data_IF_331883681059
#
_entry.id   IF_331883681059
#
_cell.length_a   1.000
_cell.length_b   1.000
_cell.length_c   1.000
_cell.angle_alpha   90.00
_cell.angle_beta   90.00
_cell.angle_gamma   90.00
#
_symmetry.space_group_name_H-M   'P 1'
#
loop_
_entity.id
_entity.type
_entity.pdbx_description
1 polymer ?
#
# COMPACT_ATOMS: atom_id res chain seq x y z
N UNK A 1 20.59 -7.64 12.63
CA UNK A 1 20.51 -7.50 11.42
C UNK A 1 21.46 -6.45 10.77
N UNK A 2 21.05 -5.30 11.00
CA UNK A 2 21.27 -4.05 10.10
C UNK A 2 22.15 -3.66 11.02
N UNK A 3 22.66 -3.91 11.82
CA UNK A 3 24.30 -3.20 12.08
C UNK A 3 25.87 -4.16 11.31
N UNK A 4 24.86 -5.88 11.12
CA UNK A 4 26.37 -6.60 10.28
C UNK A 4 26.02 -6.10 8.96
N UNK A 5 25.31 -6.23 8.21
CA UNK A 5 24.34 -6.28 6.51
C UNK A 5 24.62 -3.99 6.36
N UNK A 6 25.06 -3.34 7.07
CA UNK A 6 24.61 -2.06 7.03
C UNK A 6 25.25 -1.56 5.58
N UNK A 7 26.38 -1.67 5.18
CA UNK A 7 27.08 -1.16 3.78
C UNK A 7 26.15 -1.87 2.31
N UNK A 8 25.33 -3.18 2.80
CA UNK A 8 24.81 -3.81 1.65
C UNK A 8 23.59 -3.50 1.67
N UNK A 9 23.36 -2.82 2.30
CA UNK A 9 21.47 -2.81 2.83
C UNK A 9 21.04 -1.73 1.57
N UNK A 10 19.80 -1.90 0.95
CA UNK A 10 19.34 -0.99 -0.06
C UNK A 10 20.03 -1.38 -1.40
N UNK A 11 21.54 -1.67 -1.54
CA UNK A 11 22.17 -1.58 -2.28
C UNK A 11 22.15 -3.25 -3.10
N UNK A 12 22.58 -4.34 -2.33
CA UNK A 12 22.78 -5.83 -2.66
C UNK A 12 21.70 -6.50 -1.92
N UNK A 13 21.27 -6.35 -1.12
CA UNK A 13 20.35 -6.41 0.32
C UNK A 13 19.01 -5.73 0.97
N UNK A 14 17.86 -6.29 1.30
CA UNK A 14 17.07 -5.61 2.01
C UNK A 14 17.00 -6.47 3.06
N UNK A 15 16.68 -6.02 4.20
CA UNK A 15 16.34 -7.09 5.89
C UNK A 15 15.40 -6.16 6.23
N UNK A 16 14.69 -7.10 7.19
CA UNK A 16 13.31 -7.11 7.49
C UNK A 16 13.08 -7.67 8.89
N UNK A 17 13.62 -7.48 10.22
CA UNK A 17 13.24 -8.54 11.03
C UNK A 17 13.73 -9.65 10.69
N UNK A 18 13.48 -10.58 10.46
CA UNK A 18 14.06 -12.22 10.12
C UNK A 18 14.01 -12.46 8.98
N UNK A 19 13.75 -11.49 7.72
CA UNK A 19 13.79 -11.41 6.57
C UNK A 19 14.35 -10.78 6.21
N UNK A 20 15.64 -11.75 5.02
CA UNK A 20 16.67 -11.16 4.27
C UNK A 20 16.48 -11.39 2.69
N UNK A 21 16.22 -10.10 1.63
CA UNK A 21 15.99 -10.37 0.22
C UNK A 21 17.45 -10.17 -0.69
N UNK A 22 18.19 -10.99 -0.84
CA UNK A 22 19.32 -10.77 -1.80
C UNK A 22 19.09 -10.22 -3.01
N UNK A 23 19.44 -9.31 -3.69
CA UNK A 23 18.80 -8.48 -4.81
C UNK A 23 20.51 -8.43 -5.26
N UNK A 24 20.74 -8.39 -6.95
CA UNK A 24 21.63 -8.05 -7.69
C UNK A 24 20.90 -7.48 -9.07
N UNK A 25 21.73 -6.50 -9.75
CA UNK A 25 21.39 -5.49 -11.14
C UNK A 25 21.32 -6.45 -12.10
N UNK A 26 22.22 -7.74 -12.61
CA UNK A 26 22.38 -8.56 -13.41
C UNK A 26 22.42 -9.89 -12.90
N UNK A 27 21.68 -10.89 -13.35
CA UNK A 27 21.63 -12.13 -13.01
C UNK A 27 23.29 -12.80 -12.72
N UNK A 28 24.02 -12.32 -13.43
CA UNK A 28 25.26 -12.89 -13.46
C UNK A 28 25.95 -12.71 -12.13
N UNK A 29 25.53 -11.25 -11.89
CA UNK A 29 26.25 -11.07 -10.50
C UNK A 29 25.84 -11.71 -9.15
N UNK A 30 24.95 -12.51 -9.39
CA UNK A 30 23.66 -12.81 -8.31
C UNK A 30 24.43 -13.46 -7.59
N UNK A 31 25.36 -14.44 -7.95
CA UNK A 31 26.34 -15.39 -7.08
C UNK A 31 27.21 -14.76 -6.64
N UNK A 32 27.68 -14.05 -7.13
CA UNK A 32 29.04 -12.85 -6.20
C UNK A 32 28.11 -12.20 -5.03
N UNK A 33 27.41 -11.86 -5.24
CA UNK A 33 26.64 -11.58 -4.35
C UNK A 33 25.77 -12.10 -2.73
N UNK A 34 25.81 -13.43 -3.42
CA UNK A 34 25.48 -14.41 -2.58
C UNK A 34 26.61 -15.05 -1.68
N UNK A 35 27.85 -14.79 -2.10
CA UNK A 35 28.80 -15.24 -1.96
C UNK A 35 29.26 -14.27 -0.63
N UNK A 36 29.64 -12.86 -0.75
CA UNK A 36 29.63 -11.68 0.02
C UNK A 36 28.41 -11.76 1.52
N UNK A 37 27.13 -12.29 0.89
CA UNK A 37 26.36 -12.42 1.86
C UNK A 37 27.03 -13.86 3.22
N UNK A 38 26.94 -14.69 2.41
CA UNK A 38 27.18 -15.92 3.10
C UNK A 38 28.38 -15.94 3.90
N UNK A 39 29.82 -15.01 3.60
CA UNK A 39 30.88 -14.74 3.94
C UNK A 39 30.12 -13.64 5.37
N UNK A 40 29.20 -12.70 5.61
CA UNK A 40 28.84 -12.66 6.30
C UNK A 40 28.27 -13.00 7.63
N UNK A 41 27.46 -14.09 7.23
CA UNK A 41 26.80 -15.27 7.45
C UNK A 41 28.03 -16.11 8.80
N UNK A 42 28.79 -15.86 7.80
CA UNK A 42 29.98 -17.10 8.54
C UNK A 42 30.83 -16.19 9.72
N UNK A 43 31.06 -14.81 9.29
CA UNK A 43 32.25 -14.09 10.53
C UNK A 43 31.09 -14.07 11.36
N UNK A 44 29.65 -13.47 11.54
CA UNK A 44 28.73 -13.27 12.28
C UNK A 44 28.08 -14.33 13.08
N UNK A 45 28.87 -15.79 12.66
CA UNK A 45 28.29 -16.96 12.91
C UNK A 45 26.64 -16.93 12.95
N UNK A 46 26.00 -16.78 12.02
CA UNK A 46 24.35 -16.29 11.76
C UNK A 46 23.97 -18.07 11.15
N UNK A 47 22.97 -18.07 11.65
CA UNK A 47 22.39 -19.55 10.72
C UNK A 47 21.11 -19.29 10.51
N UNK A 48 20.41 -19.95 9.38
CA UNK A 48 20.12 -19.63 8.54
C UNK A 48 18.94 -21.00 8.45
N UNK A 49 17.46 -21.06 8.14
CA UNK A 49 16.23 -21.94 8.09
C UNK A 49 16.99 -22.59 6.99
N UNK A 50 17.07 -23.43 6.24
CA UNK A 50 17.48 -23.83 4.91
C UNK A 50 15.79 -24.00 4.03
N UNK A 51 15.07 -24.81 4.88
CA UNK A 51 13.55 -25.13 4.51
C UNK A 51 12.92 -23.98 4.68
N UNK A 52 12.95 -22.82 4.92
CA UNK A 52 12.64 -21.33 4.67
C UNK A 52 13.07 -20.86 3.38
N UNK A 53 14.42 -21.20 2.94
CA UNK A 53 15.30 -20.65 2.48
C UNK A 53 14.83 -20.96 0.73
N UNK A 54 14.75 -19.82 -0.45
CA UNK A 54 14.60 -19.71 -1.78
C UNK A 54 15.68 -19.08 -2.23
N UNK A 55 16.29 -19.89 -3.20
CA UNK A 55 17.24 -19.38 -3.77
C UNK A 55 16.78 -19.50 -5.38
N UNK A 56 17.54 -18.28 -6.40
CA UNK A 56 17.36 -18.61 -7.97
C UNK A 56 15.72 -18.13 -8.42
N UNK A 57 15.09 -17.95 -7.17
CA UNK A 57 13.81 -17.53 -7.65
C UNK A 57 13.45 -16.33 -8.68
N UNK A 58 12.47 -16.55 -9.68
CA UNK A 58 12.11 -15.55 -10.22
C UNK A 58 11.06 -14.50 -9.31
N UNK A 59 10.04 -14.76 -8.32
CA UNK A 59 9.29 -14.48 -7.49
C UNK A 59 9.94 -14.65 -5.81
N UNK A 60 9.97 -13.97 -4.80
CA UNK A 60 9.85 -14.59 -3.67
C UNK A 60 8.78 -13.99 -2.59
N UNK A 61 8.51 -14.67 -2.17
CA UNK A 61 7.60 -14.32 -0.81
C UNK A 61 8.22 -13.60 -0.04
N UNK A 62 7.83 -12.68 0.74
CA UNK A 62 8.06 -11.12 1.27
C UNK A 62 7.27 -10.58 1.63
N UNK A 63 7.19 -10.62 3.43
CA UNK A 63 6.56 -9.78 4.35
C UNK A 63 4.90 -10.24 3.64
N UNK A 64 4.41 -11.52 3.21
CA UNK A 64 3.23 -11.82 2.80
C UNK A 64 2.55 -11.43 1.52
N UNK A 65 3.65 -10.78 0.72
CA UNK A 65 3.61 -10.28 -0.96
C UNK A 65 4.20 -11.03 -1.43
N UNK A 66 3.75 -11.23 -2.54
CA UNK A 66 4.44 -11.94 -3.66
C UNK A 66 5.25 -10.98 -4.81
N UNK A 67 6.66 -10.90 -4.08
CA UNK A 67 7.28 -9.65 -5.52
C UNK A 67 8.16 -10.82 -6.10
N UNK A 68 7.41 -9.94 -7.67
CA UNK A 68 8.62 -10.20 -8.82
C UNK A 68 9.37 -9.08 -8.91
N UNK A 69 10.12 -9.18 -10.12
CA UNK A 69 10.99 -8.22 -10.66
C UNK A 69 10.33 -6.63 -10.77
N UNK A 70 8.91 -6.43 -10.93
CA UNK A 70 8.07 -5.32 -11.47
C UNK A 70 7.07 -5.39 -10.72
N UNK A 71 6.29 -6.69 -10.36
CA UNK A 71 5.04 -6.55 -9.93
C UNK A 71 5.24 -7.14 -8.48
N UNK A 72 4.39 -7.18 -7.40
CA UNK A 72 3.89 -6.91 -6.01
C UNK A 72 2.73 -7.50 -6.13
N UNK A 73 2.69 -8.80 -5.92
CA UNK A 73 0.82 -9.63 -5.61
C UNK A 73 1.01 -9.97 -4.44
N UNK A 74 -0.56 -9.83 -4.28
CA UNK A 74 -0.95 -10.65 -2.77
C UNK A 74 -0.46 -12.18 -2.74
N UNK A 75 0.23 -12.46 -1.51
CA UNK A 75 -0.13 -14.03 -1.03
C UNK A 75 -1.19 -14.34 -1.12
N UNK A 76 -1.43 -15.52 -2.27
CA UNK A 76 -2.95 -16.21 -2.16
C UNK A 76 -3.46 -17.08 -0.86
N UNK A 77 -2.41 -17.22 0.26
CA UNK A 77 -2.73 -18.09 1.26
C UNK A 77 -3.26 -16.79 1.90
N UNK A 78 -3.07 -15.69 1.91
CA UNK A 78 -3.47 -14.71 2.60
C UNK A 78 -5.01 -14.46 2.30
N UNK A 79 -5.03 -13.97 0.85
CA UNK A 79 -6.24 -13.59 0.50
C UNK A 79 -7.54 -14.63 0.34
N UNK A 80 -7.53 -15.89 0.70
CA UNK A 80 -8.23 -17.31 0.53
C UNK A 80 -8.53 -17.34 2.13
N UNK A 81 -7.68 -16.86 3.15
CA UNK A 81 -8.27 -16.94 4.40
C UNK A 81 -8.93 -15.93 4.71
N UNK A 82 -8.98 -14.79 4.12
CA UNK A 82 -9.94 -13.69 4.28
C UNK A 82 -10.92 -14.16 3.59
N UNK A 83 -11.23 -14.48 2.16
CA UNK A 83 -12.45 -15.01 1.37
C UNK A 83 -12.95 -15.52 2.33
N UNK A 84 -12.75 -16.60 2.67
CA UNK A 84 -13.15 -17.86 3.37
C UNK A 84 -13.83 -17.55 4.68
N UNK A 85 -13.49 -16.70 5.47
CA UNK A 85 -13.88 -16.28 6.98
C UNK A 85 -15.23 -16.46 6.64
N UNK A 86 -15.94 -16.47 7.95
CA UNK A 86 -17.07 -16.67 8.27
C UNK A 86 -17.55 -15.13 8.91
N UNK A 87 -19.08 -14.52 8.16
CA UNK A 87 -19.20 -13.22 8.82
C UNK A 87 -19.27 -13.39 10.88
N UNK A 88 -18.25 -12.32 10.92
CA UNK A 88 -18.03 -11.76 12.45
C UNK A 88 -19.48 -11.91 13.13
N UNK A 89 -19.63 -12.53 14.38
CA UNK A 89 -20.63 -12.81 15.29
C UNK A 89 -20.30 -11.63 16.33
N UNK A 90 -19.02 -11.38 16.82
CA UNK A 90 -18.72 -10.31 17.38
C UNK A 90 -17.98 -8.94 17.18
N UNK A 91 -17.68 -8.02 18.03
CA UNK A 91 -17.19 -7.09 17.52
C UNK A 91 -15.45 -7.55 17.53
N UNK A 92 -14.65 -8.58 18.64
CA UNK A 92 -13.81 -8.95 18.17
C UNK A 92 -13.18 -9.79 16.98
N UNK A 93 -13.87 -10.45 16.30
CA UNK A 93 -14.12 -10.90 14.88
C UNK A 93 -13.93 -10.09 14.30
N UNK A 94 -14.87 -8.93 14.17
CA UNK A 94 -15.19 -7.66 12.92
C UNK A 94 -13.71 -7.26 13.10
N UNK A 95 -13.10 -6.74 14.22
CA UNK A 95 -11.50 -6.18 14.54
C UNK A 95 -11.04 -6.89 14.06
N UNK A 96 -10.70 -8.54 14.30
CA UNK A 96 -9.65 -9.66 13.61
C UNK A 96 -9.92 -9.38 12.32
N UNK A 97 -10.96 -9.17 11.51
CA UNK A 97 -11.07 -8.93 9.83
C UNK A 97 -10.86 -7.87 9.49
N UNK A 98 -10.95 -6.86 9.87
CA UNK A 98 -10.78 -5.41 9.80
C UNK A 98 -9.28 -5.42 9.78
N UNK A 99 -8.53 -5.88 10.68
CA UNK A 99 -7.30 -6.07 10.61
C UNK A 99 -6.24 -6.38 9.60
N UNK A 100 -6.91 -7.95 9.05
CA UNK A 100 -6.35 -8.33 8.05
C UNK A 100 -6.38 -8.00 6.60
N UNK A 101 -7.72 -6.96 6.77
CA UNK A 101 -8.40 -6.10 5.96
C UNK A 101 -7.19 -4.81 5.23
N UNK A 102 -7.30 -4.25 6.64
CA UNK A 102 -6.44 -3.22 6.42
C UNK A 102 -4.78 -3.75 5.90
N UNK A 103 -4.34 -4.92 6.59
CA UNK A 103 -3.16 -4.85 5.89
C UNK A 103 -2.72 -4.88 4.38
N UNK A 104 -4.01 -4.95 3.42
CA UNK A 104 -3.76 -5.45 2.03
C UNK A 104 -4.64 -3.87 2.07
N UNK A 105 -4.59 -2.74 2.46
CA UNK A 105 -5.34 -1.98 2.00
C UNK A 105 -4.44 -1.40 0.36
N UNK A 106 -3.24 -1.60 -0.01
CA UNK A 106 -2.59 -0.81 -0.55
C UNK A 106 -3.51 -1.17 -2.20
N UNK A 107 -3.76 -2.55 -2.06
CA UNK A 107 -4.43 -3.03 -3.03
C UNK A 107 -6.35 -2.56 -3.09
N UNK A 108 -6.95 -2.06 -2.19
CA UNK A 108 -8.04 -1.84 -2.25
C UNK A 108 -8.57 -0.56 -2.48
N UNK A 109 -9.14 -0.05 -3.85
CA UNK A 109 -9.02 1.65 -3.99
C UNK A 109 -10.75 1.58 -2.59
N UNK A 110 -10.43 2.96 -2.64
CA UNK A 110 -11.39 3.18 -1.41
C UNK A 110 -11.75 2.47 -0.29
N UNK A 111 -10.95 2.04 0.52
CA UNK A 111 -11.46 0.79 1.27
C UNK A 111 -11.83 1.02 2.77
N UNK A 112 -11.60 2.45 3.08
CA UNK A 112 -12.05 3.15 4.18
C UNK A 112 -13.51 3.45 3.57
N UNK A 113 -13.97 4.61 2.51
CA UNK A 113 -15.51 3.93 2.24
C UNK A 113 -16.09 2.94 2.08
N UNK A 114 -15.55 2.01 2.04
CA UNK A 114 -16.26 0.23 1.75
C UNK A 114 -16.20 0.24 3.45
N UNK A 115 -15.24 0.67 4.19
CA UNK A 115 -15.59 -0.52 5.83
C UNK A 115 -16.20 0.65 6.65
N UNK A 116 -16.37 1.83 5.97
CA UNK A 116 -17.35 2.88 6.98
C UNK A 116 -18.59 2.32 7.52
N UNK A 117 -18.82 1.16 6.90
CA UNK A 117 -20.33 1.08 7.74
C UNK A 117 -20.19 -0.06 9.05
N UNK A 118 -19.05 -0.28 9.16
CA UNK A 118 -18.61 -1.09 10.07
C UNK A 118 -18.37 -0.40 11.45
N UNK A 119 -17.90 0.99 11.06
CA UNK A 119 -17.73 2.21 12.14
C UNK A 119 -18.47 1.71 13.48
N UNK A 120 -19.68 1.97 13.50
CA UNK A 120 -20.93 1.80 14.34
C UNK A 120 -20.67 0.68 15.14
N UNK A 121 -20.51 0.00 14.30
CA UNK A 121 -20.35 -1.47 15.24
C UNK A 121 -19.26 -2.12 15.87
N UNK A 122 -18.21 -0.71 16.10
CA UNK A 122 -17.01 -0.67 16.67
C UNK A 122 -16.96 0.50 18.07
N UNK A 123 -18.17 0.89 17.94
CA UNK A 123 -18.51 1.91 19.20
C UNK A 123 -18.54 0.99 20.65
N UNK A 124 -17.89 1.66 21.76
CA UNK A 124 -18.08 1.38 22.87
C UNK A 124 -19.89 1.24 23.42
N UNK A 125 -20.32 0.12 24.05
CA UNK A 125 -21.96 0.30 24.23
C UNK A 125 -22.67 0.04 23.32
N UNK A 126 -22.15 0.01 22.20
CA UNK A 126 -23.47 -0.60 21.11
C UNK A 126 -23.44 -2.43 21.36
N UNK A 127 -25.09 -2.70 21.53
CA UNK A 127 -25.37 -4.23 20.85
C UNK A 127 -24.57 -4.60 19.76
N UNK A 128 -23.49 -5.26 19.45
CA UNK A 128 -22.87 -6.21 18.21
C UNK A 128 -24.03 -6.72 17.31
N UNK A 129 -24.68 -6.07 16.52
CA UNK A 129 -25.59 -6.70 15.63
C UNK A 129 -25.27 -6.24 14.25
N UNK A 130 -24.98 -7.44 13.32
CA UNK A 130 -24.59 -7.38 11.94
C UNK A 130 -25.72 -7.74 11.37
N UNK A 131 -26.21 -6.23 10.57
CA UNK A 131 -27.13 -6.21 9.87
C UNK A 131 -27.11 -6.45 8.62
N UNK A 132 -28.02 -6.64 7.91
CA UNK A 132 -27.82 -7.08 5.62
C UNK A 132 -26.51 -5.74 5.53
N UNK A 133 -26.57 -4.18 5.28
CA UNK A 133 -25.63 -4.00 5.04
C UNK A 133 -23.70 -3.83 5.51
N UNK A 134 -24.22 -4.50 6.57
CA UNK A 134 -22.68 -4.90 7.10
C UNK A 134 -22.57 -6.14 6.06
N UNK A 135 -23.64 -7.03 6.45
CA UNK A 135 -23.21 -8.27 5.99
C UNK A 135 -22.84 -8.27 4.46
N UNK A 136 -23.78 -7.12 3.54
CA UNK A 136 -23.72 -7.02 2.13
C UNK A 136 -22.01 -6.53 1.75
N UNK A 137 -21.45 -5.25 2.62
CA UNK A 137 -20.17 -5.11 2.89
C UNK A 137 -19.10 -5.78 3.13
N UNK A 138 -19.48 -6.98 3.76
CA UNK A 138 -18.59 -8.06 4.16
C UNK A 138 -18.03 -9.10 2.82
N UNK A 139 -19.74 -9.51 2.59
CA UNK A 139 -19.31 -10.14 1.12
C UNK A 139 -18.66 -9.39 -0.20
N UNK A 140 -18.96 -7.87 -0.48
CA UNK A 140 -18.30 -7.97 -1.40
C UNK A 140 -16.92 -7.07 -0.85
N UNK A 141 -16.25 -7.29 0.17
CA UNK A 141 -14.80 -7.08 0.65
C UNK A 141 -14.40 -8.55 -0.19
N UNK A 142 -15.21 -9.66 0.41
CA UNK A 142 -14.70 -10.75 -0.07
C UNK A 142 -14.17 -11.17 -1.32
N UNK A 143 -15.30 -10.76 -2.14
CA UNK A 143 -15.21 -10.56 -3.72
C UNK A 143 -13.93 -10.02 -4.26
N UNK A 144 -13.70 -8.89 -3.47
CA UNK A 144 -12.61 -7.74 -3.63
C UNK A 144 -11.12 -8.72 -3.68
N UNK A 145 -11.29 -9.85 -2.74
CA UNK A 145 -9.98 -10.47 -2.20
C UNK A 145 -9.86 -11.66 -3.47
N UNK A 146 -10.89 -12.06 -3.99
CA UNK A 146 -10.46 -12.90 -5.33
C UNK A 146 -9.98 -12.19 -6.64
N UNK A 147 -9.45 -10.50 -6.92
CA UNK A 147 -9.65 -9.98 -7.76
C UNK A 147 -9.03 -8.52 -7.40
N UNK A 148 -7.95 -9.00 -6.51
CA UNK A 148 -6.89 -7.56 -6.37
C UNK A 148 -5.62 -7.58 -7.39
N UNK A 149 -5.83 -6.31 -7.78
CA UNK A 149 -5.08 -6.07 -8.73
C UNK A 149 -3.42 -6.39 -8.57
N UNK A 150 -2.58 -6.44 -9.84
CA UNK A 150 -1.39 -6.88 -9.25
C UNK A 150 -0.63 -5.06 -9.42
N UNK A 151 0.32 -4.80 -8.42
CA UNK A 151 1.25 -3.51 -8.25
C UNK A 151 2.44 -3.71 -8.95
N UNK A 152 2.66 -2.62 -9.66
CA UNK A 152 3.81 -2.20 -10.55
C UNK A 152 4.69 -1.60 -9.41
N UNK A 153 5.40 -1.66 -9.57
CA UNK A 153 7.44 -0.78 -9.22
C UNK A 153 7.13 0.61 -10.03
N UNK A 154 7.44 1.34 -9.69
CA UNK A 154 7.83 2.15 -10.19
C UNK A 154 9.30 2.43 -11.18
N UNK A 155 9.04 2.83 -12.36
CA UNK A 155 10.51 3.43 -12.92
C UNK A 155 10.98 4.58 -12.60
N UNK A 156 11.91 4.31 -12.69
CA UNK A 156 12.90 5.55 -12.48
C UNK A 156 13.27 6.63 -13.22
N UNK A 157 13.19 7.76 -13.23
CA UNK A 157 12.66 9.06 -13.76
C UNK A 157 11.71 9.10 -15.01
N UNK A 158 10.48 8.23 -15.07
CA UNK A 158 9.33 8.56 -15.47
C UNK A 158 8.87 8.63 -14.22
N UNK A 159 7.68 10.17 -15.12
CA UNK A 159 6.95 10.67 -13.90
C UNK A 159 5.57 9.78 -13.64
N UNK A 160 5.08 9.91 -12.10
CA UNK A 160 4.07 9.20 -11.86
C UNK A 160 2.67 10.13 -11.57
N UNK A 161 1.70 9.43 -12.04
CA UNK A 161 0.39 10.28 -12.41
C UNK A 161 -0.84 10.05 -10.76
N UNK A 162 -0.83 10.89 -10.46
CA UNK A 162 -1.90 11.33 -9.25
C UNK A 162 -2.67 11.60 -9.38
N UNK A 163 -3.79 10.50 -9.05
CA UNK A 163 -5.22 11.14 -9.15
C UNK A 163 -5.60 11.19 -7.71
N UNK A 164 -6.71 12.03 -7.38
CA UNK A 164 -7.52 12.46 -6.12
C UNK A 164 -9.00 12.21 -6.56
N UNK A 165 -9.66 11.46 -5.35
CA UNK A 165 -11.16 11.44 -5.15
C UNK A 165 -11.39 11.85 -3.84
N UNK A 166 -12.33 12.58 -3.32
CA UNK A 166 -13.15 12.79 -2.49
C UNK A 166 -14.29 12.74 -2.36
N UNK A 167 -14.74 11.89 -1.12
CA UNK A 167 -16.46 12.22 -0.91
C UNK A 167 -16.74 12.67 0.25
N UNK A 168 -18.18 12.64 0.84
CA UNK A 168 -18.22 13.60 1.69
C UNK A 168 -18.02 12.59 3.17
N UNK A 169 -17.38 11.53 3.22
CA UNK A 169 -16.73 11.09 4.73
C UNK A 169 -14.97 10.32 4.14
N UNK A 170 -14.79 10.43 2.81
CA UNK A 170 -13.37 9.75 2.88
C UNK A 170 -12.61 10.32 1.58
N UNK A 171 -11.59 10.37 1.98
CA UNK A 171 -10.27 10.90 0.48
C UNK A 171 -9.58 9.44 0.36
N UNK A 172 -9.13 9.72 -0.99
CA UNK A 172 -8.63 8.74 -1.64
C UNK A 172 -7.31 9.48 -2.85
N UNK A 173 -6.42 8.45 -3.22
CA UNK A 173 -5.25 8.71 -3.78
C UNK A 173 -4.79 7.82 -4.39
N UNK A 174 -4.31 7.28 -5.79
CA UNK A 174 -4.07 6.41 -6.67
C UNK A 174 -3.03 6.98 -7.38
N UNK A 175 -1.53 6.80 -7.54
CA UNK A 175 -0.74 6.56 -7.81
C UNK A 175 -0.46 5.17 -9.19
N UNK A 176 -0.50 5.75 -10.64
CA UNK A 176 -0.09 5.66 -11.85
C UNK A 176 1.32 5.53 -12.22
N UNK A 177 1.38 5.16 -12.80
CA UNK A 177 2.81 5.44 -14.22
C UNK A 177 2.56 4.34 -15.64
N UNK A 178 2.88 5.16 -16.80
CA UNK A 178 2.44 4.86 -17.93
C UNK A 178 3.76 3.11 -18.25
N UNK A 179 3.44 2.46 -18.69
CA UNK A 179 4.59 1.78 -19.06
C UNK A 179 5.20 2.04 -20.53
N UNK A 180 6.02 1.31 -21.05
CA UNK A 180 6.56 1.69 -22.35
C UNK A 180 5.15 1.36 -23.82
N UNK A 181 4.55 0.89 -23.66
CA UNK A 181 2.88 0.84 -24.66
C UNK A 181 2.26 1.82 -24.35
N UNK A 182 2.57 2.97 -23.29
CA UNK A 182 1.37 4.26 -22.59
C UNK A 182 0.07 3.65 -21.55
N UNK A 183 0.27 2.53 -21.45
CA UNK A 183 -0.78 1.66 -20.80
C UNK A 183 -0.80 2.02 -18.99
N UNK A 184 -1.24 2.57 -18.69
CA UNK A 184 -1.04 3.10 -17.17
C UNK A 184 -1.21 1.79 -16.16
N UNK A 185 -0.56 1.81 -15.10
CA UNK A 185 0.12 0.78 -14.42
C UNK A 185 -0.27 0.83 -12.95
N UNK A 186 -0.76 0.40 -12.22
CA UNK A 186 -1.46 0.83 -10.84
C UNK A 186 0.34 0.99 -9.83
N UNK A 187 0.55 1.39 -9.27
CA UNK A 187 1.62 1.67 -8.01
C UNK A 187 1.33 1.60 -6.78
N UNK A 188 0.22 2.32 -6.29
CA UNK A 188 -0.17 2.36 -5.23
C UNK A 188 -1.66 3.09 -4.91
N UNK A 189 -2.25 2.72 -3.84
CA UNK A 189 -3.75 3.22 -3.68
C UNK A 189 -3.31 3.70 -1.72
N UNK A 190 -4.00 4.92 -1.77
CA UNK A 190 -3.90 5.37 -0.32
C UNK A 190 -5.86 5.93 -0.44
N UNK A 191 -6.14 5.74 0.76
CA UNK A 191 -7.20 6.36 1.30
C UNK A 191 -7.22 6.72 2.56
N UNK A 192 -8.18 8.05 3.48
CA UNK A 192 -8.66 8.16 4.97
C UNK A 192 -9.51 8.55 4.97
N UNK A 193 -10.20 8.16 6.10
CA UNK A 193 -11.49 8.64 6.34
C UNK A 193 -11.18 10.31 6.74
N UNK A 194 -12.28 10.96 6.68
CA UNK A 194 -12.33 12.21 7.31
C UNK A 194 -12.57 12.78 8.65
N UNK A 195 -12.35 13.44 9.41
CA UNK A 195 -12.44 13.48 10.96
C UNK A 195 -13.87 14.35 10.77
N UNK A 196 -15.12 14.43 11.92
CA UNK A 196 -15.75 14.74 11.62
C UNK A 196 -16.33 16.91 11.17
N UNK A 197 -14.96 17.17 11.72
CA UNK A 197 -14.77 18.81 11.04
C UNK A 197 -14.58 18.49 9.74
N UNK A 198 -13.53 17.42 9.29
CA UNK A 198 -12.98 17.41 8.06
C UNK A 198 -14.12 17.20 6.44
N UNK A 199 -15.31 16.57 7.10
CA UNK A 199 -16.44 16.30 6.74
C UNK A 199 -17.41 17.83 6.18
N UNK A 200 -17.23 19.03 6.95
CA UNK A 200 -17.65 19.80 6.89
C UNK A 200 -16.98 21.04 5.61
N UNK A 201 -16.22 20.51 5.70
CA UNK A 201 -14.72 21.26 4.72
C UNK A 201 -15.95 20.92 3.35
N UNK A 202 -15.10 22.79 2.42
CA UNK A 202 -16.16 22.80 1.11
C UNK A 202 -15.31 21.94 0.26
N UNK A 203 -15.85 21.24 -0.94
CA UNK A 203 -15.63 20.70 -2.11
C UNK A 203 -13.98 21.04 -2.40
N UNK A 204 -13.26 22.51 -2.76
CA UNK A 204 -12.14 22.88 -2.45
C UNK A 204 -11.43 22.84 -1.61
N UNK A 205 -11.26 22.98 -0.39
CA UNK A 205 -10.80 22.33 1.04
C UNK A 205 -10.63 20.80 1.27
N UNK A 206 -11.68 20.31 0.47
CA UNK A 206 -11.14 18.45 0.61
C UNK A 206 -10.63 18.21 -0.25
N UNK A 207 -10.34 18.89 -1.46
CA UNK A 207 -9.45 18.80 -2.43
C UNK A 207 -7.88 19.10 -2.55
N UNK A 208 -8.21 20.24 -1.17
CA UNK A 208 -6.61 20.63 -0.90
C UNK A 208 -6.30 19.55 -0.15
N UNK A 209 -7.06 19.26 1.24
CA UNK A 209 -6.68 18.09 1.84
C UNK A 209 -6.01 16.63 1.31
N UNK A 210 -6.58 16.64 0.47
CA UNK A 210 -6.61 14.82 -0.39
C UNK A 210 -5.11 15.47 -0.94
N UNK A 211 -4.66 16.53 -1.64
CA UNK A 211 -3.37 16.85 -1.54
C UNK A 211 -2.09 16.65 -0.87
N UNK A 212 -2.82 17.43 0.48
CA UNK A 212 -1.79 17.23 1.63
C UNK A 212 -1.97 16.12 1.74
N UNK A 213 -2.87 15.24 2.18
CA UNK A 213 -2.67 13.57 2.64
C UNK A 213 -1.95 13.00 1.46
N UNK A 214 -2.22 12.89 0.59
CA UNK A 214 -1.49 12.30 -0.35
C UNK A 214 0.10 12.47 -0.39
N UNK A 215 0.47 14.12 -0.14
CA UNK A 215 1.72 14.14 0.11
C UNK A 215 2.73 13.75 1.00
N UNK A 216 1.85 13.66 2.11
CA UNK A 216 2.73 13.16 3.30
C UNK A 216 2.71 11.77 3.11
N UNK A 217 1.53 11.48 2.99
CA UNK A 217 1.12 10.05 3.35
C UNK A 217 2.24 9.14 2.24
N UNK A 218 2.51 9.63 1.15
CA UNK A 218 3.53 9.04 0.10
C UNK A 218 4.76 9.82 -0.51
N UNK A 219 5.22 10.43 0.41
CA UNK A 219 6.22 11.32 0.70
C UNK A 219 7.49 10.89 -0.41
N UNK A 220 7.77 9.40 -0.16
CA UNK A 220 8.77 8.80 -0.47
C UNK A 220 8.57 9.05 -1.89
N UNK A 221 7.49 8.80 -2.31
CA UNK A 221 7.47 9.27 -4.30
C UNK A 221 7.15 10.18 -4.97
N UNK A 222 6.68 11.47 -3.90
CA UNK A 222 6.83 12.51 -4.01
C UNK A 222 8.29 13.10 -4.46
N UNK A 223 9.56 12.36 -3.60
CA UNK A 223 10.69 13.01 -3.53
C UNK A 223 11.67 12.22 -4.18
N UNK A 224 10.78 11.19 -5.16
CA UNK A 224 11.80 10.51 -5.80
C UNK A 224 11.41 10.47 -6.79
N UNK A 225 9.97 10.92 -7.37
CA UNK A 225 9.50 11.32 -8.82
C UNK A 225 8.82 12.48 -8.74
N UNK A 226 8.62 13.01 -10.01
CA UNK A 226 7.85 14.09 -10.79
C UNK A 226 6.63 13.06 -11.29
N UNK A 227 5.95 13.93 -9.97
CA UNK A 227 4.22 14.19 -10.25
C UNK A 227 3.29 14.49 -11.10
N UNK A 228 2.73 13.83 -11.52
CA UNK A 228 1.33 14.35 -12.51
C UNK A 228 0.26 14.48 -12.18
N UNK A 229 -0.29 15.73 -11.21
CA UNK A 229 -1.72 15.40 -11.17
C UNK A 229 -2.50 15.48 -11.88
N UNK A 230 -3.44 14.41 -11.47
CA UNK A 230 -4.34 14.32 -12.86
C UNK A 230 -5.66 14.72 -12.18
N UNK A 231 -6.55 15.69 -12.30
CA UNK A 231 -7.73 16.44 -11.74
C UNK A 231 -8.36 17.13 -12.88
N UNK A 232 -9.76 17.39 -12.58
CA UNK A 232 -10.40 18.00 -13.84
C UNK A 232 -10.44 19.10 -13.22
N UNK A 233 -10.74 19.69 -12.11
CA UNK A 233 -11.02 20.88 -10.82
C UNK A 233 -9.80 22.15 -11.44
N UNK A 234 -10.25 23.18 -12.30
CA UNK A 234 -9.80 24.28 -12.80
C UNK A 234 -9.52 24.82 -11.52
N UNK A 235 -10.40 24.97 -10.53
CA UNK A 235 -9.85 26.30 -9.42
C UNK A 235 -8.42 25.59 -8.51
N UNK A 236 -8.17 24.04 -8.50
CA UNK A 236 -7.35 23.89 -7.93
C UNK A 236 -6.13 24.32 -8.92
N UNK A 237 -6.43 23.70 -10.02
CA UNK A 237 -4.93 24.06 -10.66
C UNK A 237 -4.45 25.33 -11.05
N UNK A 238 -5.58 26.45 -10.74
CA UNK A 238 -5.05 27.81 -10.82
C UNK A 238 -4.61 28.30 -9.21
N UNK A 239 -4.75 27.35 -8.04
CA UNK A 239 -4.00 27.85 -7.01
C UNK A 239 -2.63 26.68 -6.60
N UNK A 240 -2.61 25.89 -7.40
CA UNK A 240 -1.38 25.15 -7.72
C UNK A 240 -0.35 26.08 -8.44
N UNK A 241 -0.83 26.66 -9.08
CA UNK A 241 0.02 27.52 -9.90
C UNK A 241 0.58 29.16 -9.39
N UNK A 242 -0.30 29.18 -8.31
CA UNK A 242 0.17 30.65 -7.79
C UNK A 242 1.78 30.22 -7.18
N UNK A 243 2.84 31.25 -7.33
CA UNK A 243 4.09 30.86 -6.45
C UNK A 243 3.82 30.99 -5.01
N UNK A 244 3.42 31.79 -4.18
CA UNK A 244 3.04 31.86 -2.92
C UNK A 244 1.24 31.60 -2.38
N UNK A 245 1.16 30.25 -1.71
CA UNK A 245 0.01 30.10 -1.04
C UNK A 245 -0.45 30.58 0.43
N UNK A 246 -0.77 30.99 0.61
CA UNK A 246 -1.55 31.97 2.09
C UNK A 246 -2.58 31.17 2.63
N UNK A 247 -2.84 31.64 3.63
CA UNK A 247 -4.01 30.80 4.57
C UNK A 247 -3.74 29.41 4.55
N UNK A 248 -5.21 28.57 4.66
CA UNK A 248 -5.27 27.23 5.16
C UNK A 248 -4.77 26.36 3.89
N UNK A 249 -4.58 26.96 2.90
CA UNK A 249 -3.78 26.12 1.31
C UNK A 249 -2.38 26.33 0.94
N UNK A 250 -2.24 27.18 2.17
CA UNK A 250 -0.09 27.05 1.98
C UNK A 250 0.27 26.10 2.88
#
# INVERSE_FOLDING_TARGET
MTAIFHYMIHRELEDYVDYIVVKSRRREDHVKVLRKVFERFRVFKLRMNLLKCAFGVSAGKFLGFLVHNRRIDMDSAKTITIATMKPPAMAKELKSFLRKVSYIRRFILGLVSITSTFAKLLKKRQSFKCGEAQQTTFRRLQQIMTNLPTMQAPIRKKPLLLYLASSPHAIGALIAQKDGGGIEQLVYYASHALKDVETRYPRVEKACLVIVHASQRLRHYFLAYKICLMMKSQAIKALLRQPILSGRIS
#
